data_IF_396745652497
#
_entry.id   IF_396745652497
#
_cell.length_a   1.000
_cell.length_b   1.000
_cell.length_c   1.000
_cell.angle_alpha   90.00
_cell.angle_beta   90.00
_cell.angle_gamma   90.00
#
_symmetry.space_group_name_H-M   'P 1'
#
loop_
_entity.id
_entity.type
_entity.pdbx_description
1 polymer ?
#
# COMPACT_ATOMS: atom_id res chain seq x y z
N UNK A 1 1.48 -9.14 -11.75
CA UNK A 1 2.29 -8.12 -11.37
C UNK A 1 3.45 -8.56 -10.27
N UNK A 2 4.09 -9.88 -10.27
CA UNK A 2 4.90 -10.12 -9.25
C UNK A 2 6.23 -9.70 -9.39
N UNK A 3 6.45 -10.44 -10.88
CA UNK A 3 7.50 -10.36 -11.77
C UNK A 3 8.33 -8.56 -11.50
N UNK A 4 7.32 -7.92 -11.62
CA UNK A 4 8.51 -6.72 -11.35
C UNK A 4 8.19 -6.01 -10.15
N UNK A 5 7.85 -6.14 -9.10
CA UNK A 5 8.08 -5.93 -7.94
C UNK A 5 9.34 -6.65 -7.27
N UNK A 6 9.17 -7.87 -7.55
CA UNK A 6 10.46 -8.32 -6.99
C UNK A 6 11.73 -8.26 -7.39
N UNK A 7 11.77 -7.48 -8.70
CA UNK A 7 13.03 -7.19 -9.66
C UNK A 7 13.46 -6.02 -9.01
N UNK A 8 12.38 -4.93 -8.87
CA UNK A 8 12.58 -3.20 -7.71
C UNK A 8 13.49 -3.78 -6.60
N UNK A 9 12.93 -5.24 -5.61
CA UNK A 9 13.81 -5.31 -4.42
C UNK A 9 15.09 -5.72 -5.03
N UNK A 10 15.47 -6.69 -5.55
CA UNK A 10 16.49 -6.73 -5.67
C UNK A 10 17.26 -6.00 -6.24
N UNK A 11 16.81 -4.82 -6.95
CA UNK A 11 17.48 -4.01 -7.31
C UNK A 11 18.25 -2.63 -6.72
N UNK A 12 17.09 -2.83 -5.68
CA UNK A 12 17.29 -1.71 -4.36
C UNK A 12 18.53 -2.20 -3.19
N UNK A 13 17.98 -4.08 -3.09
CA UNK A 13 19.49 -4.82 -2.29
C UNK A 13 20.87 -4.52 -3.18
N UNK A 14 20.44 -4.67 -4.29
CA UNK A 14 21.85 -4.81 -5.39
C UNK A 14 22.77 -3.05 -4.70
N UNK A 15 21.45 -2.60 -5.03
CA UNK A 15 22.00 -1.03 -5.02
C UNK A 15 22.45 -0.58 -3.23
N UNK A 16 21.89 -1.19 -2.46
CA UNK A 16 22.57 -0.78 -0.96
C UNK A 16 23.82 -1.16 -1.09
N UNK A 17 24.05 -2.41 -0.90
CA UNK A 17 26.01 -3.09 -1.10
C UNK A 17 26.41 -2.41 -1.77
N UNK A 18 26.21 -1.91 -3.51
CA UNK A 18 27.18 -1.65 -4.05
C UNK A 18 27.48 0.19 -3.51
N UNK A 19 26.71 0.99 -3.25
CA UNK A 19 26.87 2.04 -2.85
C UNK A 19 27.20 1.91 -1.70
N UNK A 20 27.28 1.62 -0.40
CA UNK A 20 28.24 0.61 0.88
C UNK A 20 29.41 0.99 0.54
N UNK A 21 30.15 0.11 -0.36
CA UNK A 21 30.75 0.00 -0.87
C UNK A 21 31.93 1.12 -1.45
N UNK A 22 30.84 2.00 -2.30
CA UNK A 22 31.83 3.23 -2.48
C UNK A 22 32.39 3.83 -1.36
N UNK A 23 31.12 4.08 -0.65
CA UNK A 23 31.12 4.88 0.16
C UNK A 23 31.97 4.39 1.33
N UNK A 24 32.52 2.90 1.55
CA UNK A 24 33.51 2.96 1.81
C UNK A 24 34.98 2.88 1.68
N UNK A 25 35.14 2.72 0.33
CA UNK A 25 36.26 3.39 -0.82
C UNK A 25 36.89 4.75 -0.90
N UNK A 26 35.11 5.78 -0.42
CA UNK A 26 35.82 7.42 -0.05
C UNK A 26 36.47 7.42 0.98
N UNK A 27 35.63 6.86 2.18
CA UNK A 27 35.94 7.08 3.29
C UNK A 27 37.42 6.76 3.55
N UNK A 28 38.20 5.19 2.91
CA UNK A 28 39.49 4.80 2.83
C UNK A 28 40.52 6.11 2.09
N UNK A 29 40.27 7.14 1.71
CA UNK A 29 40.70 8.27 1.42
C UNK A 29 41.18 9.20 2.49
N UNK A 30 40.40 9.26 3.25
CA UNK A 30 40.41 9.91 4.37
C UNK A 30 41.47 9.98 5.75
N UNK A 31 41.92 10.65 6.42
CA UNK A 31 43.23 10.25 7.23
C UNK A 31 42.45 9.57 8.83
N UNK A 32 43.05 8.46 9.82
CA UNK A 32 42.80 7.49 10.93
C UNK A 32 42.17 8.79 11.31
N UNK A 33 41.80 9.87 12.04
CA UNK A 33 41.68 11.13 13.04
C UNK A 33 39.95 11.58 12.09
N UNK A 34 39.91 11.75 11.01
CA UNK A 34 38.62 12.47 10.29
C UNK A 34 37.52 11.22 10.55
N UNK A 35 37.79 9.94 10.09
CA UNK A 35 37.11 9.07 10.32
C UNK A 35 36.37 9.16 11.50
N UNK A 36 37.00 8.91 12.63
CA UNK A 36 37.02 9.12 14.06
C UNK A 36 36.45 10.09 14.50
N UNK A 37 36.74 11.88 13.96
CA UNK A 37 36.11 12.54 14.28
C UNK A 37 35.04 12.68 14.30
N UNK A 38 34.30 13.35 15.15
CA UNK A 38 32.50 13.57 15.43
C UNK A 38 32.84 15.03 15.04
N UNK A 39 32.35 15.59 14.22
CA UNK A 39 32.28 17.36 13.62
C UNK A 39 30.98 17.88 14.09
N UNK A 40 30.50 17.04 15.27
CA UNK A 40 29.48 18.12 16.01
C UNK A 40 27.66 17.60 15.26
N UNK A 41 27.93 17.31 13.94
CA UNK A 41 26.39 17.40 13.56
C UNK A 41 26.47 15.12 12.73
N UNK A 42 25.21 14.94 12.89
CA UNK A 42 25.26 14.04 12.71
C UNK A 42 24.78 12.77 13.96
N UNK A 43 25.45 11.25 13.31
CA UNK A 43 24.83 10.36 14.43
C UNK A 43 26.78 9.86 14.67
N UNK A 44 27.24 11.15 15.45
CA UNK A 44 28.72 10.99 15.57
C UNK A 44 29.76 10.90 14.60
N UNK A 45 30.87 9.80 14.54
CA UNK A 45 32.09 9.92 13.53
C UNK A 45 31.47 9.05 12.45
N UNK A 46 32.01 8.66 11.01
CA UNK A 46 32.15 7.86 10.08
C UNK A 46 31.79 6.66 9.99
N UNK A 47 33.08 6.36 10.91
CA UNK A 47 33.03 4.58 11.71
C UNK A 47 31.98 4.75 12.57
N UNK A 48 31.50 5.11 13.03
CA UNK A 48 30.07 5.12 14.16
C UNK A 48 28.65 4.88 13.34
N UNK A 49 28.78 6.04 12.31
CA UNK A 49 27.73 5.66 10.63
C UNK A 49 27.81 4.41 10.33
N UNK A 50 29.12 4.15 9.95
CA UNK A 50 28.79 2.67 8.85
C UNK A 50 29.09 1.34 9.80
N UNK A 51 29.32 1.30 10.98
CA UNK A 51 28.63 0.51 11.87
C UNK A 51 27.63 0.55 12.52
N UNK A 52 26.36 1.71 12.95
CA UNK A 52 25.10 1.42 12.79
C UNK A 52 24.58 1.23 11.65
N UNK A 53 24.35 1.59 10.39
CA UNK A 53 24.06 0.42 9.22
C UNK A 53 24.53 -1.21 9.05
N UNK A 54 26.18 -1.39 9.09
CA UNK A 54 26.23 -2.75 9.31
C UNK A 54 25.20 -3.10 10.74
N UNK A 55 25.52 -3.25 11.90
CA UNK A 55 24.45 -3.42 12.95
C UNK A 55 23.02 -3.25 12.31
N UNK A 56 21.70 -2.51 11.26
CA UNK A 56 21.01 -2.44 10.95
C UNK A 56 20.54 -3.59 10.23
N UNK A 57 22.17 -3.59 9.58
CA UNK A 57 21.40 -5.02 8.23
C UNK A 57 21.57 -6.05 9.21
N UNK A 58 22.42 -6.55 9.98
CA UNK A 58 22.33 -7.57 10.90
C UNK A 58 21.30 -7.95 11.42
N UNK A 59 20.84 -7.27 12.12
CA UNK A 59 19.35 -7.18 12.57
C UNK A 59 18.69 -7.06 12.48
N UNK A 60 18.09 -6.95 11.16
CA UNK A 60 16.94 -7.24 10.27
C UNK A 60 16.74 -8.44 9.35
N UNK A 61 18.17 -9.27 9.12
CA UNK A 61 18.19 -9.74 8.45
C UNK A 61 18.10 -10.96 8.93
N UNK A 62 18.59 -11.31 10.86
CA UNK A 62 18.50 -12.18 11.38
C UNK A 62 16.97 -12.40 12.04
N UNK A 63 16.49 -11.17 12.69
CA UNK A 63 15.03 -10.95 12.13
C UNK A 63 13.98 -11.89 11.23
N UNK A 64 14.67 -11.30 9.89
CA UNK A 64 13.34 -12.42 8.78
C UNK A 64 13.78 -13.74 8.94
N UNK A 65 15.15 -14.07 9.26
CA UNK A 65 15.69 -15.34 8.83
C UNK A 65 14.89 -16.48 10.10
N UNK A 66 14.89 -15.69 11.34
CA UNK A 66 14.89 -16.70 12.72
C UNK A 66 13.46 -16.25 13.67
N UNK A 67 12.77 -14.99 12.97
CA UNK A 67 11.70 -14.49 14.02
C UNK A 67 12.07 -13.87 15.27
N UNK A 68 13.19 -14.09 15.85
CA UNK A 68 13.98 -13.42 16.85
C UNK A 68 14.59 -12.23 16.46
N UNK A 69 14.83 -11.63 17.84
CA UNK A 69 15.47 -10.21 18.07
C UNK A 69 16.64 -10.63 18.67
N UNK A 70 17.89 -11.01 17.83
CA UNK A 70 19.25 -10.94 17.84
C UNK A 70 19.86 -10.05 19.09
N UNK A 71 20.92 -10.50 19.62
CA UNK A 71 21.97 -9.54 20.96
C UNK A 71 22.31 -8.82 19.03
N UNK A 72 22.98 -7.38 19.16
CA UNK A 72 23.56 -6.22 18.35
C UNK A 72 24.99 -7.01 18.66
N UNK A 73 25.95 -7.02 17.50
CA UNK A 73 27.16 -6.78 17.31
C UNK A 73 27.72 -5.60 18.48
N UNK A 74 28.99 -5.80 19.25
CA UNK A 74 29.76 -4.42 19.89
C UNK A 74 30.71 -3.57 18.92
N UNK A 75 30.58 -2.18 18.91
CA UNK A 75 31.63 -1.78 18.02
C UNK A 75 32.89 -2.12 18.27
N UNK A 76 33.47 -2.51 19.28
CA UNK A 76 34.79 -3.09 19.78
C UNK A 76 35.25 -4.32 18.82
N UNK A 77 34.26 -5.02 18.45
CA UNK A 77 34.30 -6.14 17.44
C UNK A 77 34.84 -5.69 15.71
N UNK A 78 34.51 -3.95 15.24
CA UNK A 78 35.29 -3.46 14.55
C UNK A 78 35.40 -2.05 14.71
N UNK A 79 37.02 -2.32 14.91
CA UNK A 79 37.92 -1.18 15.54
C UNK A 79 37.78 -0.22 14.07
N UNK A 80 38.21 -0.79 12.89
CA UNK A 80 38.53 -0.27 11.75
C UNK A 80 37.68 0.31 10.58
N UNK A 81 37.91 1.15 9.78
CA UNK A 81 36.90 1.11 8.43
C UNK A 81 37.38 -0.61 7.57
N UNK A 82 38.58 -1.17 7.56
CA UNK A 82 38.58 -2.46 7.05
C UNK A 82 37.91 -3.80 7.81
N UNK A 83 38.08 -3.44 9.25
CA UNK A 83 37.08 -4.53 10.19
C UNK A 83 35.60 -4.30 9.46
N UNK A 84 34.99 -3.20 9.63
CA UNK A 84 33.69 -2.79 9.07
C UNK A 84 33.30 -3.66 7.58
N UNK A 85 34.32 -3.28 6.66
CA UNK A 85 34.25 -3.55 5.27
C UNK A 85 33.75 -5.63 5.37
N UNK A 86 35.03 -6.13 5.79
CA UNK A 86 34.81 -7.23 6.11
C UNK A 86 33.27 -7.42 6.91
N UNK A 87 32.57 -6.84 7.95
CA UNK A 87 31.88 -7.26 8.28
C UNK A 87 30.48 -6.24 7.22
N UNK A 88 30.28 -5.66 6.45
CA UNK A 88 29.63 -5.81 5.43
C UNK A 88 29.73 -6.53 4.06
N UNK A 89 30.89 -7.13 3.93
CA UNK A 89 31.14 -8.33 2.99
C UNK A 89 30.73 -9.50 3.33
N UNK A 90 30.51 -10.27 4.75
CA UNK A 90 30.01 -11.21 5.63
C UNK A 90 28.52 -11.08 5.29
N UNK A 91 27.79 -10.22 5.90
CA UNK A 91 26.77 -9.53 5.67
C UNK A 91 25.88 -9.55 4.84
N UNK A 92 26.58 -8.99 3.58
CA UNK A 92 26.07 -9.19 2.46
C UNK A 92 26.22 -10.70 1.48
N UNK A 93 27.06 -11.54 2.00
CA UNK A 93 26.83 -12.51 1.49
C UNK A 93 25.72 -13.55 2.60
N UNK A 94 25.60 -13.12 4.03
CA UNK A 94 24.23 -13.74 4.18
C UNK A 94 22.97 -13.35 4.04
N UNK A 95 23.05 -12.17 3.66
CA UNK A 95 21.76 -11.66 2.70
C UNK A 95 21.73 -12.21 1.84
N UNK A 96 22.77 -12.73 0.92
CA UNK A 96 22.32 -13.14 -0.43
C UNK A 96 21.55 -14.92 -0.42
N UNK A 97 22.53 -15.60 0.67
CA UNK A 97 21.84 -17.29 1.06
C UNK A 97 20.78 -17.06 1.70
N UNK A 98 20.44 -16.13 2.49
CA UNK A 98 19.13 -15.99 3.38
C UNK A 98 17.90 -16.04 1.94
N UNK A 99 18.00 -14.54 1.07
CA UNK A 99 17.03 -14.79 -0.07
C UNK A 99 17.20 -15.98 -1.16
N UNK A 100 18.38 -15.93 -1.64
CA UNK A 100 17.86 -17.36 -2.39
C UNK A 100 17.56 -18.80 -1.55
N UNK A 101 17.34 -19.08 -0.59
CA UNK A 101 16.58 -20.01 0.71
C UNK A 101 15.27 -19.28 0.44
N UNK A 102 14.76 -17.83 0.36
CA UNK A 102 13.69 -17.59 0.66
C UNK A 102 13.22 -17.54 -0.93
N UNK A 103 13.56 -17.90 -2.09
CA UNK A 103 13.28 -17.99 -3.59
C UNK A 103 12.71 -19.36 -3.43
N UNK A 104 13.58 -20.43 -3.04
CA UNK A 104 12.95 -22.14 -2.99
C UNK A 104 11.96 -22.32 -2.15
N UNK A 105 11.96 -21.56 -0.92
CA UNK A 105 10.74 -22.08 0.20
C UNK A 105 9.34 -21.24 -0.83
N UNK A 106 9.67 -19.93 -0.92
CA UNK A 106 8.42 -19.40 -1.55
C UNK A 106 8.15 -20.02 -2.97
N UNK A 107 9.01 -20.54 -3.33
CA UNK A 107 8.63 -21.17 -4.79
C UNK A 107 7.69 -22.85 -4.71
N UNK A 108 8.03 -23.11 -3.10
CA UNK A 108 7.36 -24.13 -2.95
C UNK A 108 5.96 -24.09 -1.89
N UNK A 109 5.94 -22.73 -1.33
CA UNK A 109 5.08 -22.62 -1.17
C UNK A 109 3.45 -22.82 -2.22
N UNK A 110 2.69 -23.46 -1.65
CA UNK A 110 1.57 -22.94 -2.08
C UNK A 110 0.59 -21.38 -1.45
N UNK A 111 1.09 -21.01 -1.87
CA UNK A 111 0.53 -19.58 -1.65
C UNK A 111 -0.89 -19.59 -2.37
N UNK A 112 -1.75 -19.64 -1.79
CA UNK A 112 -2.69 -20.24 -2.37
C UNK A 112 -3.37 -18.88 -3.63
N UNK A 113 -3.31 -19.55 -5.05
CA UNK A 113 -3.49 -18.63 -5.74
C UNK A 113 -4.77 -18.30 -5.68
N UNK A 114 -5.09 -17.29 -4.67
CA UNK A 114 -6.50 -16.34 -5.01
C UNK A 114 -5.91 -15.68 -6.39
N UNK A 115 -6.38 -16.28 -7.51
CA UNK A 115 -7.19 -15.48 -8.20
C UNK A 115 -7.46 -14.03 -7.51
N UNK A 116 -7.01 -12.81 -7.60
CA UNK A 116 -6.70 -11.66 -6.66
C UNK A 116 -8.48 -10.70 -6.81
N UNK A 117 -9.47 -12.15 -6.78
CA UNK A 117 -10.76 -11.80 -6.69
C UNK A 117 -10.42 -10.63 -4.93
N UNK A 118 -10.58 -9.36 -5.48
CA UNK A 118 -11.20 -8.70 -4.05
C UNK A 118 -12.09 -8.66 -3.87
N UNK A 119 -12.08 -9.41 -2.57
CA UNK A 119 -13.32 -9.98 -1.91
C UNK A 119 -13.87 -8.95 -1.45
N UNK A 120 -15.12 -8.00 -2.28
CA UNK A 120 -15.89 -6.75 -1.22
C UNK A 120 -16.66 -7.55 -0.32
N UNK A 121 -16.23 -7.20 0.60
CA UNK A 121 -17.16 -7.42 2.12
C UNK A 121 -18.41 -6.41 2.05
N UNK A 122 -19.26 -7.32 1.76
CA UNK A 122 -20.89 -6.37 2.01
C UNK A 122 -21.58 -6.43 3.56
N UNK A 123 -21.57 -5.75 4.38
CA UNK A 123 -21.86 -5.42 5.52
C UNK A 123 -23.49 -5.53 5.32
N UNK A 124 -24.40 -5.49 4.87
CA UNK A 124 -25.92 -5.35 4.39
C UNK A 124 -26.17 -5.06 2.85
N UNK A 125 -26.98 -6.28 2.55
CA UNK A 125 -27.95 -5.70 1.37
C UNK A 125 -29.37 -4.85 1.76
N UNK A 126 -29.30 -3.43 0.73
CA UNK A 126 -30.34 -2.16 1.51
C UNK A 126 -31.25 -3.06 0.62
N UNK A 127 -32.65 -3.22 1.25
CA UNK A 127 -34.10 -3.00 0.12
C UNK A 127 -34.19 -1.38 0.14
N UNK A 128 -35.16 -0.89 -1.72
CA UNK A 128 -35.15 0.17 -2.20
C UNK A 128 -35.74 1.13 -1.06
N UNK A 129 -36.53 0.57 -0.52
CA UNK A 129 -37.22 1.47 0.63
C UNK A 129 -36.19 2.04 1.86
N UNK A 130 -35.21 1.91 2.13
CA UNK A 130 -34.14 2.56 2.71
C UNK A 130 -33.19 3.15 1.81
N UNK A 131 -32.94 3.53 0.64
CA UNK A 131 -32.61 4.00 -0.14
C UNK A 131 -33.06 5.58 -0.01
N UNK A 132 -32.90 6.27 1.39
CA UNK A 132 -33.53 7.58 1.67
C UNK A 132 -32.31 8.69 1.93
N UNK A 133 -32.30 9.49 2.46
CA UNK A 133 -31.61 10.40 3.22
C UNK A 133 -31.09 10.39 4.96
N UNK A 134 -32.25 9.03 5.10
CA UNK A 134 -31.86 8.98 6.61
C UNK A 134 -30.43 7.74 6.74
N UNK A 135 -30.10 7.42 5.42
CA UNK A 135 -29.17 6.68 5.46
C UNK A 135 -27.66 6.89 5.88
N UNK A 136 -27.90 8.41 5.68
CA UNK A 136 -26.36 9.18 6.09
C UNK A 136 -25.86 8.92 7.78
N UNK A 137 -27.65 9.32 8.64
CA UNK A 137 -27.36 9.60 10.12
C UNK A 137 -27.31 8.35 10.30
N UNK A 138 -27.58 6.87 9.82
CA UNK A 138 -26.89 5.61 10.21
C UNK A 138 -25.57 5.97 9.98
N UNK A 139 -25.19 5.85 8.97
CA UNK A 139 -23.73 5.71 8.52
C UNK A 139 -22.89 6.61 9.74
N UNK A 140 -23.13 7.85 9.91
CA UNK A 140 -22.50 8.85 10.89
C UNK A 140 -22.45 8.12 12.25
N UNK A 141 -23.45 7.42 12.39
CA UNK A 141 -23.69 6.57 14.05
C UNK A 141 -22.12 5.24 14.13
N UNK A 142 -21.49 5.10 13.18
CA UNK A 142 -20.78 3.87 13.05
C UNK A 142 -19.37 4.86 12.98
N UNK A 143 -19.65 6.21 13.21
CA UNK A 143 -18.03 6.82 13.73
C UNK A 143 -17.70 6.32 14.95
N UNK A 144 -16.13 6.96 15.38
CA UNK A 144 -15.03 6.91 14.32
C UNK A 144 -14.59 5.87 13.16
N UNK A 145 -14.80 5.99 12.08
CA UNK A 145 -13.64 5.02 11.77
C UNK A 145 -12.52 5.24 10.98
N UNK A 146 -11.99 3.70 11.02
CA UNK A 146 -10.38 3.20 10.90
C UNK A 146 -10.00 1.90 10.35
N UNK A 147 -8.74 1.49 10.86
CA UNK A 147 -8.00 0.06 10.61
C UNK A 147 -8.65 -0.86 10.82
N UNK A 148 -9.38 -0.93 12.06
CA UNK A 148 -10.10 -1.83 12.77
C UNK A 148 -11.75 -1.35 12.58
N UNK A 149 -12.21 -0.31 12.09
CA UNK A 149 -13.94 -0.05 11.72
C UNK A 149 -13.53 0.70 10.18
N UNK A 150 -13.72 -0.58 9.20
CA UNK A 150 -14.24 0.38 8.11
C UNK A 150 -15.14 1.16 7.91
N UNK A 151 -15.47 2.01 6.69
CA UNK A 151 -17.08 2.30 6.09
C UNK A 151 -17.60 1.34 6.16
N UNK A 152 -19.46 1.26 6.66
CA UNK A 152 -20.11 0.33 6.53
C UNK A 152 -20.39 0.15 4.66
N UNK A 153 -20.25 -1.09 4.14
CA UNK A 153 -20.33 -0.99 2.75
C UNK A 153 -21.46 -2.16 2.13
N UNK A 154 -22.56 -1.12 1.46
CA UNK A 154 -23.44 -1.96 1.34
C UNK A 154 -23.90 -2.66 -0.30
N UNK A 155 -24.87 -3.65 -0.38
CA UNK A 155 -25.28 -4.02 -2.21
C UNK A 155 -26.94 -3.33 -1.70
N UNK A 156 -26.74 -2.78 -2.62
CA UNK A 156 -28.47 -2.55 -3.79
C UNK A 156 -28.39 -2.98 -5.03
N UNK A 157 -29.90 -3.94 -5.02
CA UNK A 157 -30.49 -4.61 -6.40
C UNK A 157 -31.39 -4.13 -7.19
N UNK A 158 -31.15 -4.68 -8.43
CA UNK A 158 -32.36 -3.94 -9.67
C UNK A 158 -32.65 -2.58 -9.28
N UNK A 159 -31.64 -1.42 -9.97
CA UNK A 159 -31.64 -0.06 -9.50
C UNK A 159 -31.74 0.49 -10.93
N UNK A 160 -32.09 1.59 -11.32
CA UNK A 160 -31.93 1.70 -12.47
C UNK A 160 -30.61 3.12 -12.75
N UNK A 161 -30.18 3.25 -13.54
CA UNK A 161 -29.23 4.14 -14.25
C UNK A 161 -30.19 5.47 -14.92
N UNK A 162 -29.87 6.42 -14.74
CA UNK A 162 -31.08 7.49 -15.32
C UNK A 162 -30.22 8.27 -15.63
N UNK A 163 -28.85 8.60 -15.53
CA UNK A 163 -27.84 9.51 -16.03
C UNK A 163 -26.17 9.13 -15.69
N UNK A 164 -25.47 9.27 -16.94
CA UNK A 164 -24.08 8.78 -17.25
C UNK A 164 -23.69 10.30 -17.51
N UNK A 165 -22.27 10.60 -16.66
CA UNK A 165 -21.51 11.61 -17.34
C UNK A 165 -19.61 11.42 -17.01
N UNK A 166 -19.12 11.01 -17.71
CA UNK A 166 -17.56 11.14 -17.81
C UNK A 166 -16.78 12.00 -17.31
N UNK A 167 -16.45 12.27 -16.42
CA UNK A 167 -15.13 13.28 -15.56
C UNK A 167 -14.05 12.68 -15.20
N UNK A 168 -12.88 13.70 -15.44
CA UNK A 168 -11.42 14.00 -14.91
C UNK A 168 -10.80 15.13 -15.51
N UNK A 169 -9.90 15.30 -14.98
CA UNK A 169 -9.20 16.39 -15.10
C UNK A 169 -8.26 16.28 -16.71
N UNK A 170 -7.57 15.52 -17.34
CA UNK A 170 -6.53 15.14 -18.12
C UNK A 170 -7.50 13.95 -19.26
N UNK A 171 -8.19 12.99 -18.31
CA UNK A 171 -8.75 12.11 -19.12
C UNK A 171 -10.10 11.54 -18.56
N UNK A 172 -10.66 11.39 -18.96
CA UNK A 172 -12.14 10.89 -18.56
C UNK A 172 -12.42 9.59 -17.56
N UNK A 173 -11.40 9.49 -16.86
CA UNK A 173 -11.12 8.01 -15.98
C UNK A 173 -11.99 7.95 -14.85
N UNK A 174 -13.07 8.98 -14.62
CA UNK A 174 -14.13 8.56 -13.57
C UNK A 174 -15.71 8.61 -13.97
N UNK A 175 -16.41 7.98 -13.65
CA UNK A 175 -18.10 8.43 -13.71
C UNK A 175 -18.80 8.60 -12.82
N UNK A 176 -19.63 9.81 -13.10
CA UNK A 176 -20.76 10.07 -12.11
C UNK A 176 -21.99 9.59 -12.84
N UNK A 177 -22.81 8.82 -11.97
CA UNK A 177 -23.98 8.35 -11.99
C UNK A 177 -25.44 9.07 -11.55
N UNK A 178 -26.33 9.20 -12.45
CA UNK A 178 -27.79 9.35 -11.10
C UNK A 178 -28.23 7.77 -10.89
N UNK A 179 -28.44 7.65 -9.89
CA UNK A 179 -29.34 6.31 -9.89
C UNK A 179 -30.68 6.35 -9.20
N UNK A 180 -31.44 5.71 -10.10
CA UNK A 180 -33.48 5.92 -9.46
C UNK A 180 -33.48 4.87 -8.91
N UNK A 181 -33.40 5.28 -7.32
CA UNK A 181 -33.67 3.92 -6.17
C UNK A 181 -35.44 4.38 -5.84
N UNK A 182 -35.99 5.48 -6.72
CA UNK A 182 -37.82 5.18 -6.50
C UNK A 182 -37.70 6.31 -5.89
N UNK A 183 -37.57 6.36 -4.15
CA UNK A 183 -38.41 7.69 -3.70
C UNK A 183 -37.47 8.66 -3.83
N UNK A 184 -36.06 8.79 -4.07
CA UNK A 184 -34.65 9.60 -4.17
C UNK A 184 -33.90 9.14 -5.18
N UNK A 185 -33.39 10.31 -6.41
CA UNK A 185 -32.40 10.15 -6.59
C UNK A 185 -30.97 9.97 -6.55
N UNK A 186 -30.34 9.47 -6.03
CA UNK A 186 -28.52 9.48 -5.86
C UNK A 186 -27.93 9.73 -6.97
N UNK A 187 -27.16 10.69 -6.08
CA UNK A 187 -25.56 10.89 -7.07
C UNK A 187 -25.00 10.06 -6.55
N UNK A 188 -24.44 9.43 -7.78
CA UNK A 188 -22.94 8.60 -7.48
C UNK A 188 -21.93 8.82 -7.92
N UNK A 189 -20.22 8.06 -7.76
CA UNK A 189 -19.59 8.26 -8.60
C UNK A 189 -18.91 6.82 -8.17
N UNK A 190 -18.06 6.40 -9.39
CA UNK A 190 -17.65 5.18 -9.80
C UNK A 190 -15.93 5.69 -10.03
N UNK A 191 -14.84 5.60 -9.24
CA UNK A 191 -13.44 5.94 -9.79
C UNK A 191 -12.97 5.15 -10.60
N UNK A 192 -11.99 5.25 -11.90
CA UNK A 192 -11.55 4.42 -13.20
C UNK A 192 -12.42 3.80 -13.27
N UNK A 193 -13.72 3.67 -13.22
CA UNK A 193 -14.72 3.12 -14.00
C UNK A 193 -15.26 3.78 -15.55
N UNK A 194 -14.39 4.35 -16.11
CA UNK A 194 -15.19 4.83 -17.75
C UNK A 194 -14.84 3.65 -18.63
N UNK A 195 -14.01 3.21 -18.41
CA UNK A 195 -13.87 2.18 -19.14
C UNK A 195 -15.05 0.89 -19.35
N UNK A 196 -15.94 1.30 -18.28
CA UNK A 196 -16.86 -0.53 -17.76
C UNK A 196 -18.06 0.35 -18.26
N UNK A 197 -18.43 1.67 -18.48
CA UNK A 197 -19.64 1.85 -19.49
C UNK A 197 -19.65 1.48 -20.46
N UNK A 198 -20.73 1.07 -20.77
CA UNK A 198 -20.83 0.32 -22.33
C UNK A 198 -20.29 -0.98 -22.34
N UNK A 199 -19.29 -1.54 -21.53
CA UNK A 199 -19.03 -2.64 -21.49
C UNK A 199 -19.90 -3.31 -20.71
N UNK A 200 -20.19 -3.08 -19.34
CA UNK A 200 -20.46 -3.89 -17.93
C UNK A 200 -21.81 -3.10 -17.75
N UNK A 201 -21.72 -1.94 -18.13
CA UNK A 201 -23.17 -0.90 -17.93
C UNK A 201 -23.44 0.05 -18.85
N UNK A 202 -24.38 0.18 -18.84
CA UNK A 202 -24.61 1.80 -19.64
C UNK A 202 -26.33 2.83 -19.39
N UNK A 203 -26.47 3.63 -20.17
CA UNK A 203 -27.37 4.61 -19.40
C UNK A 203 -29.00 3.52 -19.55
N UNK A 204 -29.80 3.38 -18.72
CA UNK A 204 -30.93 2.83 -19.06
C UNK A 204 -31.08 1.58 -18.29
N UNK A 205 -29.91 0.89 -18.11
CA UNK A 205 -29.55 -0.39 -17.73
C UNK A 205 -30.15 -0.76 -15.65
N UNK A 206 -30.77 -1.48 -15.39
CA UNK A 206 -31.06 -2.28 -14.30
C UNK A 206 -30.14 -2.96 -14.08
N UNK A 207 -29.44 -2.39 -12.45
CA UNK A 207 -27.92 -2.75 -11.84
C UNK A 207 -28.39 -3.52 -10.64
N UNK A 208 -27.33 -4.10 -9.88
CA UNK A 208 -26.62 -4.35 -8.74
C UNK A 208 -25.74 -3.65 -8.30
N UNK A 209 -25.39 -2.90 -7.45
CA UNK A 209 -23.94 -1.77 -6.96
C UNK A 209 -23.85 -2.83 -5.04
N UNK A 210 -22.59 -2.03 -5.39
CA UNK A 210 -21.99 -1.83 -4.13
C UNK A 210 -21.24 -0.88 -3.68
N UNK A 211 -21.70 -0.33 -2.68
CA UNK A 211 -21.46 1.12 -2.68
C UNK A 211 -21.05 1.45 -0.86
N UNK A 212 -20.79 3.03 -0.72
CA UNK A 212 -20.48 3.39 0.57
C UNK A 212 -21.14 4.90 0.33
N UNK A 213 -21.48 5.26 1.28
CA UNK A 213 -22.75 6.55 1.40
C UNK A 213 -21.06 7.61 2.22
N UNK A 214 -21.21 8.95 1.38
CA UNK A 214 -20.39 9.84 1.60
C UNK A 214 -21.05 10.86 1.65
N UNK A 215 -21.14 12.21 2.37
CA UNK A 215 -21.10 13.56 2.75
C UNK A 215 -20.26 14.26 1.52
N UNK A 216 -20.89 14.78 0.40
CA UNK A 216 -20.48 15.70 -0.95
C UNK A 216 -20.95 17.23 0.21
N UNK A 217 -19.94 17.87 0.47
CA UNK A 217 -19.53 19.21 0.84
C UNK A 217 -19.52 20.22 -0.66
N UNK A 218 -20.15 20.84 -1.20
CA UNK A 218 -20.38 21.60 -2.35
C UNK A 218 -20.87 23.19 -2.32
N UNK A 219 -20.28 24.31 -2.06
CA UNK A 219 -20.56 25.58 -1.91
C UNK A 219 -21.67 26.08 -0.55
N UNK A 220 -20.86 25.10 0.46
CA UNK A 220 -21.78 25.48 1.63
C UNK A 220 -23.03 24.73 2.03
N UNK A 221 -23.66 24.07 0.90
CA UNK A 221 -24.76 22.40 1.24
C UNK A 221 -23.80 21.36 0.88
N UNK A 222 -24.41 20.55 1.53
CA UNK A 222 -24.95 19.11 2.02
C UNK A 222 -25.20 18.29 1.23
N UNK A 223 -25.16 17.31 0.45
CA UNK A 223 -25.37 16.35 -0.20
C UNK A 223 -25.00 14.68 -0.05
N UNK A 224 -25.92 14.39 0.62
CA UNK A 224 -25.29 12.94 0.47
C UNK A 224 -25.13 12.06 -1.03
N UNK A 225 -23.83 11.49 -1.64
CA UNK A 225 -23.30 11.06 -2.51
C UNK A 225 -23.21 9.51 -2.52
N UNK A 226 -23.16 8.58 -3.50
CA UNK A 226 -22.89 7.27 -3.30
C UNK A 226 -21.58 7.18 -3.78
N UNK A 227 -20.77 6.57 -2.94
CA UNK A 227 -19.34 5.99 -3.61
C UNK A 227 -19.28 4.60 -4.33
N UNK A 228 -19.38 4.43 -5.39
CA UNK A 228 -19.39 2.94 -6.00
C UNK A 228 -18.01 2.39 -6.17
N UNK A 229 -18.43 1.00 -5.07
CA UNK A 229 -17.27 0.16 -5.62
C UNK A 229 -17.11 -0.79 -6.60
N UNK A 230 -18.50 -1.53 -6.74
CA UNK A 230 -18.48 -2.16 -7.93
C UNK A 230 -19.98 -2.35 -8.17
N UNK A 231 -19.82 -2.31 -9.78
CA UNK A 231 -21.54 -2.32 -10.43
C UNK A 231 -21.69 -3.46 -11.66
N UNK A 232 -22.62 -4.08 -11.47
CA UNK A 232 -22.97 -5.52 -12.44
C UNK A 232 -24.38 -5.13 -13.06
N UNK A 233 -24.62 -5.83 -14.31
CA UNK A 233 -26.22 -5.46 -14.68
C UNK A 233 -26.95 -6.64 -14.07
N UNK A 234 -27.82 -6.38 -13.45
CA UNK A 234 -29.03 -7.72 -12.91
C UNK A 234 -29.07 -8.53 -14.28
#
# INVERSE_FOLDING_TARGET
>A
MGSFAQTQFQTLFAYHWHTTRRLLDCAANLNPAEVTANPGYGQGSIHTIFFHLLRTDYLWRVRLETGERPQPPAIEAYPTLESLREGFESEAQAWQAFLERLKLVAAAMELADSEDEELIQIDAELPLKFMNADLLNIVDLFEPYGEENEPLTFLVKNVKIIDISLMGKNEAKHVKLTIDAGAYKWPAVYWQAAEKVKRDFDLNDTVDMVFRVNRNYFNGNETPQLIITDIKRS
#
